data_IF_666726740791
#
_entry.id   IF_666726740791
#
_cell.length_a   1.000
_cell.length_b   1.000
_cell.length_c   1.000
_cell.angle_alpha   90.00
_cell.angle_beta   90.00
_cell.angle_gamma   90.00
#
_symmetry.space_group_name_H-M   'P 1'
#
loop_
_entity.id
_entity.type
_entity.pdbx_description
1 polymer ?
#
# COMPACT_ATOMS: atom_id res chain seq x y z
N UNK A 1 10.66 27.48 46.73
CA UNK A 1 11.48 27.81 45.47
C UNK A 1 10.84 27.75 43.98
N UNK A 2 9.95 27.16 43.73
CA UNK A 2 9.20 27.16 42.37
C UNK A 2 8.59 28.84 42.52
N UNK A 3 7.94 29.06 43.21
CA UNK A 3 6.94 30.29 42.91
C UNK A 3 7.59 31.47 42.69
N UNK A 4 8.79 31.76 43.29
CA UNK A 4 9.76 33.18 42.87
C UNK A 4 10.52 32.49 41.51
N UNK A 5 10.54 31.68 40.58
CA UNK A 5 10.97 31.21 39.68
C UNK A 5 9.61 32.24 38.82
N UNK A 6 8.45 31.30 39.06
CA UNK A 6 7.24 31.72 38.24
C UNK A 6 7.02 33.62 38.24
N UNK A 7 7.37 34.40 39.41
CA UNK A 7 7.26 35.86 40.07
C UNK A 7 8.39 36.13 38.87
N UNK A 8 9.44 35.92 38.28
CA UNK A 8 10.26 36.23 37.33
C UNK A 8 10.17 36.43 36.26
N UNK A 9 9.54 34.99 35.64
CA UNK A 9 8.84 34.99 34.94
C UNK A 9 7.46 35.71 34.14
N UNK A 10 6.72 36.33 35.21
CA UNK A 10 5.54 36.91 35.13
C UNK A 10 6.12 38.37 35.24
N UNK A 11 7.26 38.87 35.58
CA UNK A 11 7.84 39.93 35.62
C UNK A 11 8.38 40.59 34.05
N UNK A 12 9.01 39.93 33.74
CA UNK A 12 9.39 40.00 32.23
C UNK A 12 8.80 39.53 30.85
N UNK A 13 7.48 38.83 30.95
CA UNK A 13 6.79 38.35 30.07
C UNK A 13 6.80 38.03 28.53
N UNK A 14 7.11 39.80 28.28
CA UNK A 14 7.12 39.55 26.77
C UNK A 14 8.46 39.31 25.96
N UNK A 15 9.35 38.96 26.88
CA UNK A 15 10.99 38.31 26.21
C UNK A 15 11.30 36.90 26.82
N UNK A 16 10.59 36.49 27.74
CA UNK A 16 10.46 35.30 28.39
C UNK A 16 9.67 34.37 27.30
N UNK A 17 8.30 35.25 26.80
CA UNK A 17 7.34 34.19 26.21
C UNK A 17 7.89 34.01 25.13
N UNK A 18 9.16 34.94 24.13
CA UNK A 18 8.98 34.39 22.63
C UNK A 18 9.75 33.28 22.77
N UNK A 19 11.03 32.91 24.00
CA UNK A 19 11.92 31.59 24.24
C UNK A 19 11.11 30.77 24.33
N UNK A 20 10.43 30.95 25.58
CA UNK A 20 9.07 29.71 25.41
C UNK A 20 8.67 29.28 24.41
N UNK A 21 7.94 30.11 23.74
CA UNK A 21 7.29 29.63 22.61
C UNK A 21 7.93 28.98 21.25
N UNK A 22 9.27 29.79 21.22
CA UNK A 22 9.90 28.78 20.60
C UNK A 22 10.80 27.52 20.52
N UNK A 23 11.00 27.20 22.02
CA UNK A 23 10.91 25.79 22.84
C UNK A 23 9.64 25.32 22.47
N UNK A 24 8.63 25.56 22.60
CA UNK A 24 7.45 24.58 22.58
C UNK A 24 7.22 24.34 21.22
N UNK A 25 7.62 25.39 20.07
CA UNK A 25 7.01 25.20 18.34
C UNK A 25 8.21 23.93 18.31
N UNK A 26 9.35 23.92 18.91
CA UNK A 26 10.91 23.27 18.43
C UNK A 26 10.27 21.98 19.00
N UNK A 27 9.51 21.47 20.09
CA UNK A 27 9.10 20.70 20.74
C UNK A 27 7.73 20.01 19.96
N UNK A 28 6.87 20.92 19.11
CA UNK A 28 5.90 20.03 18.64
C UNK A 28 6.55 19.53 17.38
N UNK A 29 7.44 20.16 16.41
CA UNK A 29 8.28 20.07 15.40
C UNK A 29 8.87 18.30 15.37
N UNK A 30 9.22 18.22 16.61
CA UNK A 30 10.17 17.27 17.25
C UNK A 30 9.33 16.08 17.08
N UNK A 31 8.49 16.19 18.10
CA UNK A 31 7.11 15.40 17.78
C UNK A 31 6.49 14.98 17.21
N UNK A 32 5.98 15.63 16.19
CA UNK A 32 5.34 15.77 14.84
C UNK A 32 6.45 14.41 13.59
N UNK A 33 7.14 14.90 13.95
CA UNK A 33 8.20 13.85 13.09
C UNK A 33 8.54 12.78 13.21
N UNK A 34 8.65 12.62 14.77
CA UNK A 34 8.76 11.21 15.33
C UNK A 34 7.45 10.90 15.59
N UNK A 35 6.29 11.24 15.56
CA UNK A 35 5.16 10.55 15.36
C UNK A 35 4.89 9.81 14.16
N UNK A 36 5.28 10.57 13.14
CA UNK A 36 5.23 10.37 11.55
C UNK A 36 6.45 9.09 11.36
N UNK A 37 7.62 9.24 11.95
CA UNK A 37 8.12 8.05 11.80
C UNK A 37 7.78 6.67 12.43
N UNK A 38 7.02 6.91 13.56
CA UNK A 38 6.44 5.71 14.46
C UNK A 38 5.58 5.19 13.39
N UNK A 39 4.68 6.54 12.91
CA UNK A 39 3.49 5.41 11.94
C UNK A 39 4.07 4.57 10.47
N UNK A 40 4.86 5.44 10.20
CA UNK A 40 5.32 5.10 9.15
C UNK A 40 6.25 3.28 9.35
N UNK A 41 7.29 3.55 10.16
CA UNK A 41 7.58 2.28 10.87
C UNK A 41 6.52 0.81 11.05
N UNK A 42 5.21 1.34 11.83
CA UNK A 42 3.89 0.57 11.71
C UNK A 42 3.47 -0.01 10.51
N UNK A 43 3.29 1.16 9.89
CA UNK A 43 3.14 1.20 8.16
C UNK A 43 4.11 -0.17 7.16
N UNK A 44 5.58 -0.07 7.83
CA UNK A 44 6.73 -0.64 6.95
C UNK A 44 6.71 -2.01 7.52
N UNK A 45 6.11 -2.36 8.97
CA UNK A 45 5.99 -3.97 9.41
C UNK A 45 4.69 -4.71 9.11
N UNK A 46 3.43 -3.70 8.71
CA UNK A 46 2.99 -4.36 8.53
C UNK A 46 2.60 -5.64 7.60
N UNK A 47 2.15 -6.89 7.39
CA UNK A 47 2.35 -8.04 6.77
C UNK A 47 1.58 -7.51 5.55
N UNK A 48 2.26 -7.01 4.08
CA UNK A 48 1.82 -7.15 3.01
C UNK A 48 0.79 -7.78 2.48
N UNK A 49 0.36 -9.20 3.08
CA UNK A 49 -0.44 -10.31 2.58
C UNK A 49 0.13 -10.69 1.34
N UNK A 50 0.89 -10.42 0.53
CA UNK A 50 1.48 -10.95 -0.50
C UNK A 50 3.07 -11.18 -0.38
N UNK A 51 3.70 -12.28 -1.06
CA UNK A 51 5.23 -11.94 -1.25
C UNK A 51 5.76 -11.55 -2.60
N UNK A 52 6.47 -10.91 -2.47
CA UNK A 52 7.33 -10.14 -3.52
C UNK A 52 8.69 -10.81 -3.99
N UNK A 53 9.08 -12.14 -2.70
CA UNK A 53 10.94 -12.24 -3.02
C UNK A 53 10.68 -13.23 -4.15
N UNK A 54 11.79 -12.95 -5.16
CA UNK A 54 11.90 -13.82 -6.34
C UNK A 54 10.62 -13.80 -7.68
N UNK A 55 9.55 -12.78 -7.10
CA UNK A 55 8.07 -12.70 -8.46
C UNK A 55 8.99 -11.80 -9.66
N UNK A 56 8.55 -12.02 -10.46
CA UNK A 56 9.30 -11.35 -11.96
C UNK A 56 8.08 -11.19 -12.39
N UNK A 57 7.97 -9.55 -12.86
CA UNK A 57 6.14 -9.40 -14.00
C UNK A 57 7.10 -9.33 -15.52
N UNK A 58 6.00 -9.73 -16.52
CA UNK A 58 6.66 -10.38 -17.80
C UNK A 58 5.42 -9.48 -18.39
N UNK A 59 5.36 -8.30 -19.20
CA UNK A 59 4.42 -7.25 -20.10
C UNK A 59 4.73 -8.11 -21.23
N UNK A 60 3.74 -9.10 -22.05
CA UNK A 60 3.75 -9.07 -23.30
C UNK A 60 3.14 -7.92 -24.06
N UNK A 61 3.39 -7.34 -24.88
CA UNK A 61 2.91 -6.49 -25.75
C UNK A 61 2.53 -7.05 -26.59
N UNK A 62 1.41 -7.40 -26.95
CA UNK A 62 0.89 -7.78 -28.73
C UNK A 62 1.08 -6.68 -29.64
N UNK A 63 1.78 -7.50 -30.23
CA UNK A 63 1.98 -6.76 -31.75
C UNK A 63 0.59 -6.77 -32.63
N UNK A 64 0.85 -6.21 -33.86
CA UNK A 64 -0.36 -6.54 -35.14
C UNK A 64 -0.86 -7.76 -35.01
N UNK A 65 -0.68 -8.63 -33.99
CA UNK A 65 -1.03 -10.16 -34.60
C UNK A 65 -2.61 -10.19 -33.78
N UNK A 66 -3.91 -9.69 -34.98
CA UNK A 66 -5.27 -10.12 -33.79
C UNK A 66 -5.81 -11.69 -33.30
N UNK A 67 -5.05 -12.36 -34.37
CA UNK A 67 -5.86 -13.93 -34.69
C UNK A 67 -5.59 -14.86 -33.52
N UNK A 68 -4.12 -14.72 -32.98
CA UNK A 68 -3.38 -16.10 -32.49
C UNK A 68 -3.29 -15.53 -30.85
N UNK A 69 -3.03 -14.78 -30.57
CA UNK A 69 -2.97 -13.86 -29.31
C UNK A 69 -2.99 -14.85 -27.75
N UNK A 70 -3.98 -16.07 -28.22
CA UNK A 70 -4.90 -17.03 -27.20
C UNK A 70 -3.90 -17.78 -26.90
N UNK A 71 -3.02 -18.22 -28.14
CA UNK A 71 -2.43 -19.52 -28.05
C UNK A 71 -1.24 -19.27 -28.31
N UNK A 72 -0.32 -17.92 -28.27
CA UNK A 72 0.87 -17.62 -28.33
C UNK A 72 1.04 -17.55 -26.67
N UNK A 73 0.02 -16.66 -26.00
CA UNK A 73 0.35 -16.42 -24.56
C UNK A 73 0.35 -18.15 -23.75
N UNK A 74 -0.51 -19.01 -24.10
CA UNK A 74 -0.86 -20.34 -23.23
C UNK A 74 0.47 -21.04 -23.82
N UNK A 75 1.92 -21.43 -24.52
CA UNK A 75 2.46 -21.55 -25.35
C UNK A 75 3.95 -21.32 -24.34
N UNK A 76 4.11 -19.73 -24.11
CA UNK A 76 4.78 -18.65 -23.54
C UNK A 76 4.69 -19.28 -21.96
N UNK A 77 3.42 -19.50 -21.51
CA UNK A 77 3.23 -19.84 -20.05
C UNK A 77 3.33 -21.46 -19.73
N UNK A 78 3.22 -22.27 -21.11
CA UNK A 78 3.51 -23.95 -20.42
C UNK A 78 5.52 -23.75 -20.68
N UNK A 79 5.79 -22.88 -21.49
CA UNK A 79 7.03 -23.09 -21.82
C UNK A 79 8.05 -22.51 -20.30
N UNK A 80 7.08 -21.25 -20.03
CA UNK A 80 8.17 -20.97 -18.89
C UNK A 80 8.03 -21.97 -17.29
N UNK A 81 6.49 -22.75 -17.07
CA UNK A 81 6.38 -23.60 -16.32
C UNK A 81 7.36 -24.91 -16.57
N UNK A 82 7.82 -25.08 -17.88
CA UNK A 82 8.81 -25.92 -17.76
C UNK A 82 9.98 -25.87 -17.93
N UNK A 83 10.48 -24.86 -17.20
CA UNK A 83 12.03 -24.26 -17.12
C UNK A 83 12.40 -24.37 -16.17
N UNK A 84 13.45 -25.03 -15.89
CA UNK A 84 14.22 -25.20 -14.53
C UNK A 84 14.22 -24.13 -13.89
N UNK A 85 13.88 -23.92 -11.97
CA UNK A 85 13.82 -22.88 -11.23
C UNK A 85 12.99 -21.89 -11.34
N UNK A 86 11.74 -22.14 -12.24
CA UNK A 86 10.43 -21.32 -11.68
C UNK A 86 9.26 -22.61 -11.73
N UNK A 87 9.23 -21.60 -9.86
CA UNK A 87 8.23 -22.61 -9.15
C UNK A 87 6.69 -22.38 -9.56
N UNK A 88 6.57 -21.35 -9.88
CA UNK A 88 4.85 -21.21 -10.14
C UNK A 88 5.02 -19.86 -11.68
N UNK A 89 3.93 -19.91 -12.42
CA UNK A 89 3.53 -19.11 -13.39
C UNK A 89 2.03 -18.50 -13.21
N UNK A 90 1.44 -18.02 -12.91
CA UNK A 90 0.22 -17.24 -13.11
C UNK A 90 0.07 -15.77 -14.20
N UNK A 91 -1.16 -15.77 -14.49
CA UNK A 91 -1.40 -14.49 -15.72
C UNK A 91 -1.66 -13.96 -14.67
N UNK A 92 -1.80 -12.23 -14.64
CA UNK A 92 -2.31 -10.91 -13.86
C UNK A 92 -2.26 -10.09 -15.47
N UNK A 93 -3.64 -9.27 -14.56
CA UNK A 93 -4.19 -8.03 -15.71
C UNK A 93 -2.67 -7.19 -14.86
N UNK A 94 -2.93 -5.67 -15.29
CA UNK A 94 -2.38 -4.61 -15.32
C UNK A 94 -2.05 -4.24 -13.87
N UNK A 95 -3.04 -4.07 -12.92
CA UNK A 95 -3.18 -4.05 -11.69
C UNK A 95 -2.17 -5.04 -10.71
N UNK A 96 -0.77 -4.87 -10.62
CA UNK A 96 -0.34 -6.08 -10.00
C UNK A 96 0.47 -5.31 -8.84
N UNK A 97 0.86 -6.02 -7.48
CA UNK A 97 1.52 -5.04 -6.76
C UNK A 97 2.87 -4.43 -7.34
N UNK A 98 3.03 -2.87 -6.58
CA UNK A 98 4.03 -1.98 -7.43
C UNK A 98 4.06 -1.48 -9.37
N UNK A 99 2.95 -2.00 -9.14
CA UNK A 99 2.66 -1.47 -11.02
C UNK A 99 1.92 -0.29 -10.98
N UNK A 100 1.98 0.59 -9.97
CA UNK A 100 1.47 1.74 -9.54
C UNK A 100 -0.05 2.20 -10.00
N UNK A 101 -0.58 0.94 -10.53
CA UNK A 101 -1.78 0.88 -11.17
C UNK A 101 -2.97 0.19 -10.15
N UNK A 102 -3.90 1.08 -10.33
CA UNK A 102 -4.81 0.08 -9.45
C UNK A 102 -6.16 0.09 -9.64
N UNK A 103 -6.93 -0.89 -9.37
CA UNK A 103 -8.51 -1.11 -9.73
C UNK A 103 -9.41 -1.03 -8.39
N UNK A 104 -10.24 -0.29 -8.39
CA UNK A 104 -11.83 -0.42 -7.63
C UNK A 104 -12.48 -0.65 -8.03
N UNK A 105 -13.47 -1.86 -7.35
CA UNK A 105 -15.01 -2.03 -7.63
C UNK A 105 -15.83 -1.82 -6.65
N UNK A 106 -16.89 -1.29 -6.83
CA UNK A 106 -18.23 -1.40 -6.04
C UNK A 106 -19.04 -3.26 -6.16
N UNK A 107 -18.98 -3.55 -5.35
CA UNK A 107 -19.88 -5.28 -4.85
C UNK A 107 -21.56 -4.47 -4.53
N UNK A 108 -22.41 -5.09 -5.73
CA UNK A 108 -23.60 -5.01 -5.33
C UNK A 108 -24.16 -6.27 -5.30
N UNK A 109 -24.90 -6.67 -3.98
CA UNK A 109 -24.78 -7.73 -3.68
C UNK A 109 -26.61 -7.85 -3.36
N UNK A 110 -27.29 -8.89 -4.11
CA UNK A 110 -28.61 -9.44 -3.53
C UNK A 110 -29.61 -8.33 -4.83
N UNK A 111 -30.71 -8.37 -4.18
CA UNK A 111 -31.77 -7.74 -5.44
C UNK A 111 -33.01 -6.86 -4.75
N UNK A 112 -33.61 -6.01 -5.17
CA UNK A 112 -34.33 -4.99 -4.90
C UNK A 112 -33.93 -3.96 -3.49
N UNK A 113 -34.92 -4.01 -2.27
CA UNK A 113 -34.68 -3.30 -1.04
C UNK A 113 -33.93 -4.10 -0.42
N UNK A 114 -33.32 -5.52 -0.95
CA UNK A 114 -32.35 -6.06 -0.06
C UNK A 114 -30.92 -5.92 -0.84
N UNK A 115 -30.72 -4.75 -1.29
CA UNK A 115 -29.62 -4.36 -2.47
C UNK A 115 -28.63 -4.11 -1.49
N UNK A 116 -27.67 -4.41 -1.03
CA UNK A 116 -26.53 -3.92 0.22
C UNK A 116 -25.15 -4.11 -0.88
N UNK A 117 -24.34 -2.63 -0.79
CA UNK A 117 -23.36 -1.97 -1.53
C UNK A 117 -22.04 -2.29 -0.77
N UNK A 118 -21.35 -3.04 -0.82
CA UNK A 118 -20.06 -2.85 -0.78
C UNK A 118 -19.32 -1.41 -0.73
N UNK A 119 -18.08 -1.36 0.34
CA UNK A 119 -17.06 -0.24 0.04
C UNK A 119 -16.82 -0.21 -0.93
N UNK A 120 -15.74 0.62 -1.36
CA UNK A 120 -14.65 0.99 -2.47
C UNK A 120 -13.59 -0.39 -2.18
N UNK A 121 -13.41 -1.35 -2.58
CA UNK A 121 -12.52 -2.34 -2.73
C UNK A 121 -11.02 -2.72 -3.81
N UNK A 122 -10.39 -2.46 -3.32
CA UNK A 122 -9.43 -2.71 -4.22
C UNK A 122 -9.46 -4.35 -4.72
N UNK A 123 -9.22 -4.41 -6.29
CA UNK A 123 -9.48 -6.14 -7.16
C UNK A 123 -8.16 -5.97 -7.30
N UNK A 124 -7.79 -7.30 -7.72
CA UNK A 124 -6.89 -7.27 -8.39
C UNK A 124 -7.11 -8.97 -9.44
N UNK A 125 -7.00 -8.23 -11.12
CA UNK A 125 -7.07 -9.57 -11.64
C UNK A 125 -6.14 -10.46 -11.53
N UNK A 126 -6.57 -12.02 -11.22
CA UNK A 126 -5.25 -13.06 -11.32
C UNK A 126 -6.04 -14.36 -12.04
N UNK A 127 -5.37 -14.79 -12.91
CA UNK A 127 -6.08 -16.06 -13.40
C UNK A 127 -5.93 -17.06 -12.41
N UNK A 128 -6.14 -18.20 -12.44
CA UNK A 128 -6.60 -19.21 -11.71
C UNK A 128 -5.00 -19.95 -11.34
N UNK A 129 -4.51 -19.93 -11.45
CA UNK A 129 -3.15 -20.70 -10.73
C UNK A 129 -2.61 -19.46 -10.19
N UNK A 130 -2.84 -18.29 -9.65
CA UNK A 130 -2.71 -17.50 -8.50
C UNK A 130 -3.51 -17.58 -7.24
N UNK A 131 -3.06 -18.97 -6.54
CA UNK A 131 -3.61 -19.63 -5.80
C UNK A 131 -3.30 -18.37 -3.99
N UNK A 132 -2.51 -17.83 -4.43
CA UNK A 132 -1.93 -17.29 -2.85
C UNK A 132 -2.38 -15.45 -2.86
N UNK A 133 -3.80 -15.48 -2.72
CA UNK A 133 -4.04 -14.43 -2.35
C UNK A 133 -4.86 -14.34 -0.42
N UNK A 134 -3.73 -14.99 0.16
CA UNK A 134 -3.49 -14.77 1.80
C UNK A 134 -4.36 -13.78 2.75
N UNK A 135 -5.25 -13.16 1.91
CA UNK A 135 -6.06 -11.77 2.56
C UNK A 135 -7.14 -12.39 3.38
N UNK A 136 -7.43 -13.27 3.46
CA UNK A 136 -8.40 -13.82 4.36
C UNK A 136 -7.54 -14.61 5.48
N UNK A 137 -7.20 -14.15 6.84
CA UNK A 137 -7.10 -14.78 7.97
C UNK A 137 -7.27 -13.86 9.22
#
# INVERSE_FOLDING_TARGET
>A
MIRHLLTLIWNRRRANALLVTEIFLAFIAVFAVTSLILYMRQNYQTPLGFQYQDVWQISLKQGNQTGQQFATLQQVVQRLKSTPGVSSVARSGENTPFSFNNGTIKLDAGEGTNKRRSETTDIYFAGPSCKTCSICR
#
